data_IF_883266376957
#
_entry.id   IF_883266376957
#
_cell.length_a   1.000
_cell.length_b   1.000
_cell.length_c   1.000
_cell.angle_alpha   90.00
_cell.angle_beta   90.00
_cell.angle_gamma   90.00
#
_symmetry.space_group_name_H-M   'P 1'
#
loop_
_entity.id
_entity.type
_entity.pdbx_description
1 polymer ?
#
# COMPACT_ATOMS: atom_id res chain seq x y z
N UNK A 1 11.38 10.67 -4.05
CA UNK A 1 10.69 11.07 -5.14
C UNK A 1 9.01 11.51 -4.95
N UNK A 2 8.30 12.17 -6.10
CA UNK A 2 6.85 12.57 -6.00
C UNK A 2 6.23 11.52 -5.02
N UNK A 3 5.92 9.89 -5.60
CA UNK A 3 5.58 8.91 -6.04
C UNK A 3 5.42 8.59 -3.73
N UNK A 4 6.89 8.65 -3.39
CA UNK A 4 7.11 8.66 -1.95
C UNK A 4 6.27 9.48 -1.09
N UNK A 5 6.69 11.07 -1.80
CA UNK A 5 6.39 11.74 -0.81
C UNK A 5 4.51 11.49 -0.73
N UNK A 6 3.86 11.23 -1.84
CA UNK A 6 2.09 11.36 -1.60
C UNK A 6 1.92 10.08 -1.24
N UNK A 7 2.65 8.89 -0.94
CA UNK A 7 2.08 8.10 -0.18
C UNK A 7 2.26 8.23 0.88
N UNK A 8 3.10 9.04 1.86
CA UNK A 8 3.42 8.96 2.83
C UNK A 8 2.65 10.36 3.57
N UNK A 9 2.30 11.41 2.60
CA UNK A 9 1.25 12.18 2.84
C UNK A 9 -0.89 11.67 3.33
N UNK A 10 -0.63 10.03 2.18
CA UNK A 10 -2.12 9.40 2.37
C UNK A 10 -1.48 8.77 3.57
N UNK A 11 -0.76 7.96 4.05
CA UNK A 11 -0.27 7.53 5.09
C UNK A 11 -0.48 8.24 6.40
N UNK A 12 -0.15 9.47 6.33
CA UNK A 12 -0.42 10.31 7.49
C UNK A 12 -1.41 10.85 7.77
N UNK A 13 -2.27 10.94 6.78
CA UNK A 13 -3.83 11.56 6.83
C UNK A 13 -4.44 10.11 7.05
N UNK A 14 -4.36 9.04 7.08
CA UNK A 14 -5.40 7.63 7.46
C UNK A 14 -5.10 7.12 9.02
N UNK A 15 -3.84 7.43 9.62
CA UNK A 15 -2.95 6.53 10.39
C UNK A 15 -3.83 7.17 11.71
N UNK A 16 -4.15 8.59 12.17
CA UNK A 16 -4.27 8.76 13.40
C UNK A 16 -6.08 8.07 13.47
N UNK A 17 -6.41 7.00 12.51
CA UNK A 17 -8.08 6.54 12.77
C UNK A 17 -7.81 5.10 12.99
N UNK A 18 -6.43 4.79 12.73
CA UNK A 18 -6.50 3.42 12.81
C UNK A 18 -6.23 2.59 13.32
N UNK A 19 -6.97 1.70 13.90
CA UNK A 19 -5.97 0.85 15.61
C UNK A 19 -5.24 0.00 14.55
N UNK A 20 -5.44 -0.21 13.37
CA UNK A 20 -4.11 -1.22 13.11
C UNK A 20 -4.11 -0.77 11.62
N UNK A 21 -2.51 -0.51 10.91
CA UNK A 21 -2.43 0.01 9.74
C UNK A 21 -1.45 -0.87 8.67
N UNK A 22 -2.06 -1.41 8.03
CA UNK A 22 -1.23 -2.60 7.28
C UNK A 22 -0.55 -2.04 5.57
N UNK A 23 0.48 -2.08 5.75
CA UNK A 23 1.38 -1.63 4.62
C UNK A 23 1.90 -2.81 3.66
N UNK A 24 0.95 -2.96 2.71
CA UNK A 24 1.56 -4.16 1.65
C UNK A 24 3.11 -3.55 0.96
N UNK A 25 3.80 -4.81 0.79
CA UNK A 25 5.15 -4.65 0.34
C UNK A 25 6.41 -5.42 0.58
N UNK A 26 7.81 -5.39 0.11
CA UNK A 26 8.45 -6.09 0.64
C UNK A 26 9.77 -5.48 1.77
N UNK A 27 10.41 -6.27 2.31
CA UNK A 27 11.18 -6.43 3.02
C UNK A 27 12.18 -5.57 2.70
N UNK A 28 12.63 -5.86 1.14
CA UNK A 28 13.61 -5.20 0.63
C UNK A 28 13.05 -4.49 -0.04
N UNK A 29 12.17 -3.58 0.12
CA UNK A 29 11.86 -1.78 -0.34
C UNK A 29 11.52 -1.07 0.59
N UNK A 30 12.60 -0.02 0.73
CA UNK A 30 12.99 0.67 1.46
C UNK A 30 11.71 1.75 1.61
N UNK A 31 10.84 2.02 0.66
CA UNK A 31 9.77 2.69 1.06
C UNK A 31 8.40 2.01 1.46
N UNK A 32 8.39 0.55 1.60
CA UNK A 32 7.22 -0.30 2.06
C UNK A 32 7.65 -0.10 3.83
N UNK A 33 9.10 -0.51 3.87
CA UNK A 33 9.36 -0.29 5.54
C UNK A 33 9.08 1.19 5.98
N UNK A 34 9.55 1.96 5.22
CA UNK A 34 9.68 3.74 5.51
C UNK A 34 7.95 3.72 5.17
N UNK A 35 6.96 3.31 4.98
CA UNK A 35 5.24 3.86 4.66
C UNK A 35 4.85 3.36 6.23
N UNK A 36 5.31 1.75 7.06
CA UNK A 36 4.93 1.63 8.24
C UNK A 36 5.64 2.39 9.24
N UNK A 37 6.52 2.70 9.26
CA UNK A 37 7.42 3.55 9.90
C UNK A 37 6.79 4.68 10.02
N UNK A 38 6.04 5.61 9.03
CA UNK A 38 5.50 6.54 9.05
C UNK A 38 4.52 6.17 9.76
N UNK A 39 3.36 5.12 9.53
CA UNK A 39 2.05 4.94 9.83
C UNK A 39 2.40 5.10 10.98
N UNK A 40 3.12 4.52 12.32
CA UNK A 40 3.51 4.78 13.56
C UNK A 40 3.80 6.06 14.00
N UNK A 41 4.40 7.01 13.51
CA UNK A 41 4.73 8.24 13.77
C UNK A 41 3.69 9.21 13.48
N UNK A 42 2.79 8.91 12.52
CA UNK A 42 1.56 9.71 12.73
C UNK A 42 0.20 9.13 13.66
N UNK A 43 0.42 8.13 14.26
CA UNK A 43 -0.21 8.01 15.22
C UNK A 43 -1.27 6.65 15.29
N UNK A 44 -0.89 5.95 14.68
CA UNK A 44 -1.84 4.37 14.06
C UNK A 44 -1.11 3.94 15.64
N UNK A 45 -2.12 3.12 15.94
CA UNK A 45 -2.02 2.35 17.27
C UNK A 45 -1.14 1.10 17.30
N UNK A 46 -1.25 0.53 16.13
CA UNK A 46 -0.31 -0.31 15.51
C UNK A 46 -0.10 -0.58 13.96
N UNK A 47 1.11 -1.09 13.54
CA UNK A 47 1.55 -0.90 12.14
C UNK A 47 2.44 -2.19 11.37
N UNK A 48 1.96 -2.90 10.21
CA UNK A 48 2.59 -3.96 10.61
C UNK A 48 2.95 -4.05 8.50
N UNK A 49 3.98 -4.47 8.32
CA UNK A 49 4.58 -4.52 6.69
C UNK A 49 4.27 -6.07 6.37
N UNK A 50 3.84 -6.47 5.51
CA UNK A 50 3.20 -7.51 4.98
C UNK A 50 3.42 -7.69 3.52
N UNK A 51 4.26 -8.69 2.96
CA UNK A 51 3.91 -9.13 1.78
C UNK A 51 3.37 -9.66 0.88
N UNK A 52 1.99 -10.31 1.98
CA UNK A 52 0.74 -10.42 1.06
C UNK A 52 -0.08 -10.87 2.20
N UNK A 53 -1.12 -11.51 2.03
CA UNK A 53 -2.91 -11.66 2.75
C UNK A 53 -2.17 -12.38 3.85
N UNK A 54 -1.63 -13.81 3.00
CA UNK A 54 -1.06 -14.96 3.96
C UNK A 54 -0.18 -14.44 5.22
N UNK A 55 0.18 -12.78 5.20
CA UNK A 55 1.19 -12.96 6.62
C UNK A 55 0.20 -12.47 7.55
N UNK A 56 -0.99 -12.04 7.34
CA UNK A 56 -1.85 -11.54 8.36
C UNK A 56 -2.09 -12.39 9.27
N UNK A 57 -2.13 -11.83 10.60
CA UNK A 57 -2.40 -12.65 11.99
C UNK A 57 -3.55 -11.79 12.52
N UNK A 58 -4.15 -12.70 12.44
CA UNK A 58 -5.61 -12.99 13.34
C UNK A 58 -5.91 -11.62 14.40
N UNK A 59 -4.61 -12.25 15.07
CA UNK A 59 -4.16 -12.05 16.46
C UNK A 59 -4.13 -10.10 16.12
N UNK A 60 -4.00 -9.68 15.40
CA UNK A 60 -3.95 -8.05 15.10
C UNK A 60 -5.27 -7.35 15.42
N UNK A 61 -6.02 -7.73 14.56
CA UNK A 61 -7.35 -7.53 14.74
C UNK A 61 -8.66 -7.65 16.26
N UNK A 62 -7.83 -8.13 16.91
CA UNK A 62 -8.52 -8.69 18.46
C UNK A 62 -9.32 -6.76 18.98
N UNK A 63 -10.61 -6.67 18.96
CA UNK A 63 -10.60 -5.19 19.58
C UNK A 63 -10.38 -3.84 18.53
N UNK A 64 -9.41 -4.28 17.23
CA UNK A 64 -9.54 -3.22 16.36
C UNK A 64 -10.85 -3.10 15.16
N UNK A 65 -11.56 -1.48 15.85
CA UNK A 65 -12.63 -1.60 14.89
C UNK A 65 -12.06 -0.82 13.55
N UNK A 66 -11.27 -0.46 13.34
CA UNK A 66 -10.47 0.46 12.08
C UNK A 66 -8.96 -0.15 11.96
N UNK A 67 -9.10 -0.56 10.39
CA UNK A 67 -7.53 -1.28 9.68
C UNK A 67 -7.67 -0.61 8.44
N UNK A 68 -6.69 0.56 8.45
CA UNK A 68 -5.77 1.20 7.68
C UNK A 68 -5.41 0.39 6.60
N UNK A 69 -5.36 0.68 5.12
CA UNK A 69 -3.99 -0.26 3.94
C UNK A 69 -3.53 0.78 3.31
N UNK A 70 -2.30 0.69 3.04
CA UNK A 70 -1.74 1.08 2.16
C UNK A 70 -0.48 0.15 1.46
N UNK A 71 -0.03 0.53 0.02
CA UNK A 71 0.76 -0.29 -0.81
C UNK A 71 2.11 0.56 -0.92
N UNK A 72 3.26 -0.08 -0.82
CA UNK A 72 4.32 0.50 -1.65
C UNK A 72 3.87 0.32 -3.07
N UNK A 73 4.58 1.68 -4.19
CA UNK A 73 5.02 1.90 -5.25
C UNK A 73 4.75 0.76 -5.95
N UNK A 74 5.84 -0.25 -6.07
CA UNK A 74 6.12 -1.32 -6.70
C UNK A 74 5.09 -2.65 -6.55
N UNK A 75 4.41 -2.60 -5.38
CA UNK A 75 3.51 -3.44 -5.47
C UNK A 75 2.06 -3.68 -6.52
N UNK A 76 1.81 -4.97 -7.27
CA UNK A 76 0.52 -5.35 -7.73
C UNK A 76 -0.52 -5.32 -7.27
N UNK A 77 -1.50 -4.78 -8.06
CA UNK A 77 -2.84 -4.19 -7.40
C UNK A 77 -3.40 -5.96 -6.95
N UNK A 78 -3.58 -7.11 -7.43
CA UNK A 78 -3.97 -8.30 -6.68
C UNK A 78 -3.62 -8.96 -5.62
N UNK A 79 -2.25 -7.94 -4.90
CA UNK A 79 -1.77 -8.50 -4.11
C UNK A 79 -2.55 -6.98 -2.68
N UNK A 80 -2.94 -6.34 -3.09
CA UNK A 80 -3.69 -5.42 -2.38
C UNK A 80 -4.95 -5.66 -2.04
N UNK A 81 -5.78 -6.37 -3.37
CA UNK A 81 -7.11 -7.11 -3.49
C UNK A 81 -7.03 -8.40 -2.96
N UNK A 82 -6.35 -8.98 -2.81
CA UNK A 82 -6.18 -10.05 -2.15
C UNK A 82 -6.25 -10.00 -0.20
N UNK A 83 -5.71 -8.78 0.28
CA UNK A 83 -5.38 -8.03 1.83
C UNK A 83 -6.70 -7.84 1.88
N UNK A 84 -7.65 -6.84 0.87
CA UNK A 84 -8.88 -6.67 1.24
C UNK A 84 -9.57 -7.46 1.24
N UNK A 85 -9.58 -8.44 0.13
CA UNK A 85 -10.85 -10.11 0.57
C UNK A 85 -10.47 -10.55 2.20
N UNK A 86 -9.17 -11.11 2.04
CA UNK A 86 -8.97 -11.31 3.87
C UNK A 86 -9.14 -10.38 5.00
N UNK A 87 -9.29 -8.98 4.77
CA UNK A 87 -9.68 -8.15 5.97
C UNK A 87 -11.06 -8.38 5.94
N UNK A 88 -12.10 -8.36 4.71
CA UNK A 88 -13.08 -8.47 4.68
C UNK A 88 -14.17 -9.80 5.18
N UNK A 89 -13.54 -10.88 5.20
CA UNK A 89 -13.30 -12.10 6.00
C UNK A 89 -13.19 -12.22 7.60
N UNK A 90 -12.50 -11.19 8.21
CA UNK A 90 -12.45 -10.73 9.70
C UNK A 90 -12.89 -9.67 9.99
N UNK A 91 -14.60 -9.12 9.27
CA UNK A 91 -15.30 -8.09 9.30
C UNK A 91 -15.14 -6.47 9.18
N UNK A 92 -14.15 -6.37 8.48
CA UNK A 92 -13.85 -5.11 7.67
C UNK A 92 -14.19 -4.97 6.55
N UNK A 93 -15.09 -5.23 5.85
CA UNK A 93 -15.72 -5.53 4.24
C UNK A 93 -15.94 -3.86 4.08
N UNK A 94 -16.03 -2.95 5.00
CA UNK A 94 -16.66 -1.29 4.80
C UNK A 94 -15.40 -0.77 4.30
N UNK A 95 -15.25 -0.17 2.38
CA UNK A 95 -13.95 0.42 2.37
C UNK A 95 -14.26 1.66 2.21
N UNK A 96 -13.78 2.78 2.83
CA UNK A 96 -13.84 4.32 2.52
C UNK A 96 -12.36 4.06 2.09
N UNK A 97 -11.88 4.80 0.44
CA UNK A 97 -11.11 5.28 -0.18
C UNK A 97 -10.26 6.77 0.24
N UNK A 98 -9.28 6.96 0.50
CA UNK A 98 -8.66 8.19 1.13
C UNK A 98 -7.84 8.62 0.06
N UNK A 99 -7.75 9.43 -0.93
CA UNK A 99 -7.35 10.10 -1.94
C UNK A 99 -6.44 11.76 -1.49
N UNK A 100 -4.99 11.28 -1.23
CA UNK A 100 -4.39 12.67 -0.95
C UNK A 100 -3.66 13.55 -1.89
N UNK A 101 -3.67 13.23 -3.01
CA UNK A 101 -3.21 13.46 -4.46
C UNK A 101 -3.42 12.53 -5.73
N UNK A 102 -3.69 13.22 -6.16
CA UNK A 102 -3.87 13.04 -8.21
C UNK A 102 -2.65 12.60 -8.71
N UNK A 103 -2.14 11.66 -8.97
CA UNK A 103 -0.89 11.17 -9.88
C UNK A 103 -1.12 11.03 -11.30
N UNK A 104 -0.41 11.97 -12.42
CA UNK A 104 -0.94 11.82 -14.11
C UNK A 104 0.55 12.00 -14.60
N UNK A 105 1.34 11.67 -13.89
CA UNK A 105 3.24 11.58 -14.44
C UNK A 105 3.36 10.27 -15.14
N UNK A 106 3.51 10.26 -16.33
CA UNK A 106 4.06 8.93 -17.17
C UNK A 106 5.30 9.10 -17.97
N UNK A 107 6.19 8.40 -17.52
CA UNK A 107 7.10 8.09 -17.88
C UNK A 107 7.42 7.60 -19.27
N UNK A 108 7.24 7.87 -20.50
CA UNK A 108 7.69 7.26 -21.71
C UNK A 108 9.08 6.24 -22.05
N UNK A 109 8.46 5.25 -22.68
CA UNK A 109 9.72 4.57 -23.03
C UNK A 109 11.22 4.99 -23.51
N UNK A 110 12.28 4.98 -23.47
CA UNK A 110 13.34 5.76 -24.45
C UNK A 110 12.64 5.18 -25.72
N UNK A 111 13.12 6.11 -26.96
CA UNK A 111 12.98 5.44 -28.17
C UNK A 111 13.61 4.54 -28.85
N UNK A 112 14.44 4.06 -28.50
CA UNK A 112 15.53 2.61 -28.72
C UNK A 112 14.06 1.51 -28.47
N UNK A 113 14.16 1.49 -26.84
CA UNK A 113 12.99 -0.04 -26.73
C UNK A 113 11.96 -0.08 -27.61
N UNK A 114 11.12 1.50 -27.63
CA UNK A 114 10.30 1.59 -28.67
C UNK A 114 10.07 0.71 -29.86
N UNK A 115 11.09 0.77 -30.58
CA UNK A 115 11.47 0.54 -31.76
C UNK A 115 11.76 -0.98 -31.74
N UNK A 116 12.68 -1.73 -30.99
CA UNK A 116 12.72 -2.72 -30.56
C UNK A 116 11.69 -4.00 -30.22
N UNK A 117 10.71 -2.97 -29.51
CA UNK A 117 9.20 -3.95 -28.99
C UNK A 117 8.38 -4.14 -30.34
N UNK A 118 8.28 -3.21 -31.44
CA UNK A 118 7.85 -3.10 -32.24
C UNK A 118 8.23 -4.07 -33.35
N UNK A 119 9.41 -4.23 -33.11
CA UNK A 119 9.68 -5.65 -34.09
C UNK A 119 9.49 -6.98 -33.81
N UNK A 120 9.48 -6.38 -32.45
CA UNK A 120 9.24 -8.22 -31.78
C UNK A 120 7.93 -8.60 -31.50
N UNK A 121 6.50 -7.81 -32.12
CA UNK A 121 5.36 -8.20 -32.13
C UNK A 121 4.77 -8.18 -33.95
N UNK A 122 5.95 -8.22 -34.60
CA UNK A 122 5.63 -8.64 -35.85
C UNK A 122 6.23 -10.55 -36.36
#
# INVERSE_FOLDING_TARGET
>A
CYATQNRQLAVKEISPRCDVLIVVGSANSSNSVRLAEVGLEAGAAASYRIDGAQELDPAWFNGATTVGLTSGASVPEELVDGVLHTLAEHGFGNVEVVFSAEESLTFALPPELRRDLKAAQK
#
